data_IF_746347189654
#
_entry.id   IF_746347189654
#
_cell.length_a   1.000
_cell.length_b   1.000
_cell.length_c   1.000
_cell.angle_alpha   90.00
_cell.angle_beta   90.00
_cell.angle_gamma   90.00
#
_symmetry.space_group_name_H-M   'P 1'
#
loop_
_entity.id
_entity.type
_entity.pdbx_description
1 polymer ?
#
# COMPACT_ATOMS: atom_id res chain seq x y z
N UNK A 1 -31.17 10.81 -71.06
CA UNK A 1 -31.20 9.47 -70.73
C UNK A 1 -29.49 9.07 -71.08
N UNK A 2 -28.96 9.19 -69.46
CA UNK A 2 -27.61 8.12 -69.18
C UNK A 2 -27.40 7.97 -68.05
N UNK A 3 -27.45 6.88 -66.99
CA UNK A 3 -27.34 6.32 -66.00
C UNK A 3 -26.32 6.38 -65.69
N UNK A 4 -25.16 7.53 -65.24
CA UNK A 4 -24.06 7.05 -64.57
C UNK A 4 -24.29 6.31 -62.91
N UNK A 5 -23.65 5.16 -63.26
CA UNK A 5 -23.48 4.33 -61.33
C UNK A 5 -22.14 4.46 -60.70
N UNK A 6 -22.43 5.18 -59.79
CA UNK A 6 -21.11 5.26 -59.07
C UNK A 6 -20.73 4.41 -58.00
N UNK A 7 -19.78 3.40 -58.53
CA UNK A 7 -19.55 2.41 -57.57
C UNK A 7 -18.83 2.92 -56.07
N UNK A 8 -19.37 3.60 -54.86
CA UNK A 8 -18.31 3.84 -53.70
C UNK A 8 -17.30 2.31 -53.44
N UNK A 9 -16.42 2.39 -53.34
CA UNK A 9 -15.50 1.54 -53.02
C UNK A 9 -14.96 1.77 -51.23
N UNK A 10 -16.09 0.84 -50.73
CA UNK A 10 -15.57 1.01 -48.88
C UNK A 10 -14.29 0.73 -48.78
N UNK A 11 -13.48 1.46 -48.62
CA UNK A 11 -12.31 0.69 -47.68
C UNK A 11 -12.62 0.48 -46.06
N UNK A 12 -12.62 -0.51 -45.92
CA UNK A 12 -12.58 -0.90 -44.40
C UNK A 12 -11.15 -1.36 -44.14
N UNK A 13 -10.75 -0.20 -43.25
CA UNK A 13 -9.55 -0.17 -42.61
C UNK A 13 -10.00 -1.12 -41.64
N UNK A 14 -9.49 -2.33 -41.71
CA UNK A 14 -9.72 -3.07 -40.08
C UNK A 14 -8.25 -2.90 -39.24
N UNK A 15 -8.42 -2.03 -38.32
CA UNK A 15 -7.39 -1.52 -37.76
C UNK A 15 -7.51 -3.01 -36.42
N UNK A 16 -6.12 -3.93 -36.86
CA UNK A 16 -6.07 -4.56 -35.73
C UNK A 16 -5.00 -3.98 -34.22
N UNK A 17 -6.55 -4.28 -33.07
CA UNK A 17 -6.29 -3.35 -32.01
C UNK A 17 -5.38 -5.16 -31.16
N UNK A 18 -4.44 -4.99 -31.39
CA UNK A 18 -3.19 -5.83 -30.33
C UNK A 18 -3.20 -5.63 -29.31
N UNK A 19 -4.08 -6.30 -28.54
CA UNK A 19 -3.91 -6.28 -27.08
C UNK A 19 -2.83 -7.19 -26.97
N UNK A 20 -1.52 -5.83 -26.28
CA UNK A 20 -0.71 -6.15 -25.94
C UNK A 20 -0.67 -6.77 -24.47
N UNK A 21 -0.61 -8.36 -24.44
CA UNK A 21 -0.79 -9.05 -23.10
C UNK A 21 0.39 -8.55 -22.37
N UNK A 22 0.35 -7.95 -21.48
CA UNK A 22 1.19 -7.42 -20.46
C UNK A 22 1.82 -8.93 -19.83
N UNK A 23 2.96 -9.57 -20.29
CA UNK A 23 3.43 -10.81 -20.05
C UNK A 23 4.08 -10.45 -18.24
N UNK A 24 3.14 -10.76 -17.21
CA UNK A 24 3.71 -10.75 -15.88
C UNK A 24 4.97 -11.36 -15.82
N UNK A 25 6.12 -10.95 -15.56
CA UNK A 25 7.51 -12.17 -15.94
C UNK A 25 6.99 -13.37 -14.33
N UNK A 26 7.06 -14.33 -14.85
CA UNK A 26 6.89 -15.93 -13.71
C UNK A 26 7.83 -15.60 -12.91
N UNK A 27 7.37 -15.16 -11.97
CA UNK A 27 8.39 -15.32 -10.78
C UNK A 27 9.74 -16.21 -10.27
N UNK A 28 10.96 -16.27 -10.46
CA UNK A 28 11.50 -17.01 -11.09
C UNK A 28 11.83 -17.23 -9.51
N UNK A 29 11.89 -18.49 -8.99
CA UNK A 29 12.72 -19.15 -7.75
C UNK A 29 14.03 -19.50 -7.63
N UNK A 30 15.03 -18.13 -8.01
CA UNK A 30 16.11 -18.85 -8.18
C UNK A 30 16.93 -18.07 -6.66
N UNK A 31 16.99 -18.79 -6.10
CA UNK A 31 17.68 -18.68 -4.83
C UNK A 31 18.74 -16.90 -4.77
N UNK A 32 19.32 -17.27 -6.22
CA UNK A 32 20.88 -15.91 -6.08
C UNK A 32 20.22 -15.13 -6.89
N UNK A 33 19.19 -14.85 -6.80
CA UNK A 33 18.66 -13.37 -7.29
C UNK A 33 19.19 -12.08 -6.73
N UNK A 34 20.22 -11.69 -7.17
CA UNK A 34 20.23 -10.13 -6.76
C UNK A 34 19.06 -9.24 -6.67
N UNK A 35 18.51 -9.26 -5.24
CA UNK A 35 17.27 -8.01 -5.93
C UNK A 35 17.70 -6.43 -5.84
N UNK A 36 17.87 -6.04 -6.89
CA UNK A 36 18.12 -4.47 -6.64
C UNK A 36 17.51 -3.78 -6.16
N UNK A 37 17.97 -2.39 -5.63
CA UNK A 37 17.40 -1.23 -4.46
C UNK A 37 16.09 -0.82 -5.38
N UNK A 38 16.06 -0.90 -6.33
CA UNK A 38 14.81 -0.41 -7.47
C UNK A 38 13.58 -1.56 -7.01
N UNK A 39 14.01 -2.70 -6.99
CA UNK A 39 13.03 -3.91 -6.63
C UNK A 39 12.80 -4.06 -4.95
N UNK A 40 13.70 -3.74 -4.78
CA UNK A 40 13.42 -4.12 -2.86
C UNK A 40 12.37 -2.78 -2.92
N UNK A 41 12.42 -1.22 -2.98
CA UNK A 41 11.82 -0.55 -3.13
C UNK A 41 10.18 -0.71 -3.46
N UNK A 42 9.92 -1.33 -4.77
CA UNK A 42 8.44 -1.52 -4.96
C UNK A 42 8.14 -2.51 -4.07
N UNK A 43 8.37 -3.90 -3.49
CA UNK A 43 7.79 -4.57 -2.62
C UNK A 43 7.48 -3.45 -1.97
N UNK A 44 8.32 -3.15 -1.17
CA UNK A 44 8.28 -2.15 0.01
C UNK A 44 7.69 -1.07 0.29
N UNK A 45 6.82 -0.50 -0.66
CA UNK A 45 5.99 0.35 -1.30
C UNK A 45 4.09 -0.19 -1.54
N UNK A 46 4.51 -1.53 -2.05
CA UNK A 46 3.15 -2.53 -2.20
C UNK A 46 3.16 -2.98 -1.02
N UNK A 47 3.76 -3.15 -0.07
CA UNK A 47 3.49 -3.31 1.67
C UNK A 47 3.34 -2.43 2.29
N UNK A 48 2.98 -1.63 2.06
CA UNK A 48 2.80 -0.26 2.19
C UNK A 48 1.40 0.06 1.89
N UNK A 49 1.38 0.01 0.89
CA UNK A 49 -0.15 0.09 0.12
C UNK A 49 -1.32 -0.89 0.44
N UNK A 50 -0.96 -2.49 1.09
CA UNK A 50 -1.43 -3.16 1.98
C UNK A 50 -1.96 -3.34 3.17
N UNK A 51 -1.37 -1.71 3.81
CA UNK A 51 -1.63 -1.62 5.62
C UNK A 51 -2.65 -1.56 5.10
N UNK A 52 -4.06 -1.90 6.25
CA UNK A 52 -4.72 -1.83 6.28
C UNK A 52 -5.11 -0.21 7.55
N UNK A 53 -6.06 0.36 6.46
CA UNK A 53 -6.47 1.82 7.02
C UNK A 53 -7.49 1.48 8.14
N UNK A 54 -7.69 2.26 9.23
CA UNK A 54 -9.16 2.35 10.08
C UNK A 54 -9.48 3.69 10.19
N UNK A 55 -10.52 3.65 10.32
CA UNK A 55 -11.13 4.87 10.63
C UNK A 55 -11.17 5.89 12.22
N UNK A 56 -11.12 7.03 12.33
CA UNK A 56 -11.10 7.27 13.85
C UNK A 56 -11.81 6.53 14.48
N UNK A 57 -12.99 6.30 14.03
CA UNK A 57 -14.41 5.98 14.85
C UNK A 57 -14.30 4.59 15.53
N UNK A 58 -14.03 3.66 14.42
CA UNK A 58 -13.18 2.32 14.80
C UNK A 58 -12.32 2.57 15.49
N UNK A 59 -11.05 3.08 15.28
CA UNK A 59 -10.06 2.84 16.08
C UNK A 59 -9.82 3.63 17.57
N UNK A 60 -10.73 4.38 17.88
CA UNK A 60 -11.59 5.00 19.17
C UNK A 60 -11.82 3.93 20.20
N UNK A 61 -13.39 2.96 19.10
CA UNK A 61 -14.11 1.55 19.77
C UNK A 61 -13.25 0.73 20.11
N UNK A 62 -12.16 0.44 19.14
CA UNK A 62 -11.16 -0.66 19.83
C UNK A 62 -10.45 -0.50 20.68
N UNK A 63 -9.65 0.85 20.83
CA UNK A 63 -9.12 0.89 22.13
C UNK A 63 -9.80 0.92 23.72
N UNK A 64 -11.05 1.61 23.41
CA UNK A 64 -11.94 1.35 24.64
C UNK A 64 -11.99 0.00 24.91
N UNK A 65 -12.44 -0.77 23.98
CA UNK A 65 -12.94 -2.28 24.40
C UNK A 65 -11.50 -3.22 24.80
N UNK A 66 -10.28 -2.29 24.97
CA UNK A 66 -9.07 -3.36 25.05
C UNK A 66 -8.92 -3.98 23.93
N UNK A 67 -9.16 -3.86 22.83
CA UNK A 67 -8.65 -4.70 21.65
C UNK A 67 -8.07 -4.23 20.85
N UNK A 68 -7.33 -2.90 20.96
CA UNK A 68 -6.21 -2.00 20.05
C UNK A 68 -5.58 -1.14 21.30
N UNK A 69 -4.69 -0.79 20.74
CA UNK A 69 -3.22 0.41 21.03
C UNK A 69 -3.49 1.30 20.19
N UNK A 70 -2.85 2.53 20.39
CA UNK A 70 -2.42 3.50 19.98
C UNK A 70 -0.56 3.29 20.23
N UNK A 71 0.03 3.46 19.10
CA UNK A 71 1.56 3.26 18.77
C UNK A 71 1.82 5.01 18.25
N UNK A 72 2.36 5.81 19.12
CA UNK A 72 3.21 6.92 18.12
C UNK A 72 4.27 6.88 17.64
N UNK A 73 4.37 7.03 16.70
CA UNK A 73 5.47 6.52 15.98
C UNK A 73 6.76 7.42 15.59
N UNK A 74 6.00 8.90 16.12
CA UNK A 74 6.88 10.75 15.98
C UNK A 74 8.30 10.31 16.66
N UNK A 75 9.28 10.97 16.46
CA UNK A 75 10.18 11.41 17.87
C UNK A 75 9.53 11.70 18.93
N UNK A 76 10.61 11.37 19.90
CA UNK A 76 9.86 11.80 21.56
C UNK A 76 9.52 13.57 21.70
N UNK A 77 9.94 14.10 21.17
CA UNK A 77 10.15 15.09 21.29
C UNK A 77 7.98 15.98 20.84
N UNK A 78 8.04 15.16 19.64
CA UNK A 78 6.35 15.50 19.22
C UNK A 78 5.38 14.65 19.83
N UNK A 79 5.48 13.85 20.36
CA UNK A 79 4.70 13.03 21.76
C UNK A 79 5.17 13.83 23.12
N UNK A 80 5.96 14.44 23.73
CA UNK A 80 5.47 15.54 24.28
C UNK A 80 4.68 16.17 24.37
N UNK A 81 5.06 16.94 23.32
CA UNK A 81 4.30 18.35 22.58
C UNK A 81 2.71 18.38 23.07
N UNK A 82 2.55 16.87 22.52
CA UNK A 82 1.24 16.21 22.44
C UNK A 82 0.68 15.12 21.49
N UNK A 83 0.10 14.16 22.03
CA UNK A 83 -0.55 12.86 21.60
C UNK A 83 -1.63 12.64 22.39
N UNK A 84 -2.06 11.19 21.86
CA UNK A 84 -3.77 10.55 21.75
C UNK A 84 -3.28 10.31 23.12
N UNK A 85 -4.12 10.37 23.72
CA UNK A 85 -4.32 10.12 25.68
C UNK A 85 -4.32 7.76 25.43
N UNK A 86 -3.55 7.77 26.27
CA UNK A 86 -3.07 6.40 26.21
C UNK A 86 -2.51 5.86 25.41
N UNK A 87 -1.54 6.55 24.10
CA UNK A 87 -0.65 5.99 23.28
C UNK A 87 0.61 5.80 23.98
N UNK A 88 1.12 4.71 23.02
CA UNK A 88 2.89 4.73 23.78
C UNK A 88 3.49 4.85 22.78
N UNK A 89 4.64 5.76 22.42
CA UNK A 89 5.49 6.05 21.97
C UNK A 89 6.82 5.34 21.96
N UNK A 90 6.39 4.97 20.75
CA UNK A 90 7.82 4.30 20.27
C UNK A 90 8.10 4.29 18.58
N UNK A 91 9.17 5.38 18.60
CA UNK A 91 9.81 5.87 17.45
C UNK A 91 10.08 5.37 16.13
N UNK A 92 10.04 5.52 15.34
CA UNK A 92 9.92 4.21 13.97
C UNK A 92 11.37 3.80 14.09
N UNK A 93 12.39 4.40 14.12
CA UNK A 93 14.09 3.97 14.46
C UNK A 93 13.98 2.70 15.86
N UNK A 94 13.32 3.11 16.45
CA UNK A 94 13.33 1.95 17.83
C UNK A 94 12.58 1.09 17.81
N UNK A 95 11.39 0.85 17.03
CA UNK A 95 10.42 0.14 16.75
C UNK A 95 10.74 -1.83 16.65
N UNK A 96 11.91 -2.28 15.77
CA UNK A 96 12.68 -3.12 16.03
C UNK A 96 12.98 -3.81 17.12
N UNK A 97 13.06 -2.80 17.74
CA UNK A 97 13.83 -3.39 19.47
C UNK A 97 13.02 -3.16 20.33
N UNK A 98 12.19 -2.62 19.88
CA UNK A 98 10.79 -2.07 21.25
C UNK A 98 9.50 -2.80 21.05
N UNK A 99 9.28 -3.30 19.88
CA UNK A 99 8.15 -3.65 19.59
C UNK A 99 7.74 -4.95 20.88
N UNK A 100 8.03 -5.84 21.22
CA UNK A 100 8.39 -6.44 22.74
C UNK A 100 7.49 -5.45 23.62
N UNK A 101 7.98 -4.22 23.85
CA UNK A 101 6.99 -3.28 24.61
C UNK A 101 5.33 -3.41 24.54
N UNK A 102 5.48 -3.58 23.31
CA UNK A 102 3.67 -3.59 22.79
C UNK A 102 3.30 -4.83 23.56
N UNK A 103 1.64 -4.24 24.41
CA UNK A 103 1.12 -5.29 25.04
C UNK A 103 0.45 -6.73 24.17
N UNK A 104 1.35 -8.24 24.00
CA UNK A 104 0.50 -9.06 23.23
C UNK A 104 -0.91 -8.77 23.19
N UNK A 105 -1.43 -9.59 22.23
CA UNK A 105 -2.96 -9.93 22.06
C UNK A 105 -3.93 -8.27 21.55
N UNK A 106 -2.72 -7.56 20.95
CA UNK A 106 -4.14 -6.36 21.12
C UNK A 106 -3.77 -6.06 19.67
N UNK A 107 -4.55 -5.20 18.50
CA UNK A 107 -4.58 -4.59 17.40
C UNK A 107 -3.45 -3.69 18.08
N UNK A 108 -2.22 -3.45 16.92
CA UNK A 108 -1.67 -2.30 17.19
C UNK A 108 -2.14 -0.98 15.78
N UNK A 109 -2.83 0.02 16.60
CA UNK A 109 -3.10 1.08 15.31
C UNK A 109 -1.70 2.68 15.35
N UNK A 110 -0.69 2.46 14.60
CA UNK A 110 0.52 3.20 14.29
C UNK A 110 -0.58 4.61 13.71
N UNK A 111 0.10 5.86 14.62
CA UNK A 111 -0.14 6.81 14.22
C UNK A 111 1.01 7.84 13.56
N UNK A 112 0.98 8.80 12.67
CA UNK A 112 2.17 10.09 12.32
C UNK A 112 0.96 11.25 12.06
N UNK A 113 1.24 12.39 12.62
CA UNK A 113 0.41 13.70 12.79
C UNK A 113 1.52 14.34 12.76
#
# INVERSE_FOLDING_TARGET
MRRLIAVAIFIALAGSLSAQKVMVPAQSSNPNLIITPAQQNQAEVQKLEEARRISRDEAVKLVKEKKAIFVDVRAKESYDAGHIKGAINIPESELSKRVKDIPPKRMIITYCA
#
